data_IF_107615799969
#
_entry.id   IF_107615799969
#
_cell.length_a   1.000
_cell.length_b   1.000
_cell.length_c   1.000
_cell.angle_alpha   90.00
_cell.angle_beta   90.00
_cell.angle_gamma   90.00
#
_symmetry.space_group_name_H-M   'P 1'
#
loop_
_entity.id
_entity.type
_entity.pdbx_description
1 polymer ?
#
# COMPACT_ATOMS: atom_id res chain seq x y z
N UNK A 1 12.73 -17.07 -15.03
CA UNK A 1 12.47 -17.02 -13.83
C UNK A 1 11.12 -16.38 -12.77
N UNK A 2 9.78 -16.42 -13.00
CA UNK A 2 8.85 -15.92 -12.30
C UNK A 2 8.95 -15.21 -10.94
N UNK A 3 9.54 -14.44 -10.35
CA UNK A 3 9.39 -13.74 -9.25
C UNK A 3 8.35 -12.78 -8.60
N UNK A 4 7.93 -12.68 -7.59
CA UNK A 4 6.99 -12.76 -6.57
C UNK A 4 7.04 -11.58 -6.28
N UNK A 5 5.72 -10.87 -6.03
CA UNK A 5 5.34 -9.66 -5.88
C UNK A 5 4.29 -9.09 -4.80
N UNK A 6 5.11 -8.19 -4.13
CA UNK A 6 4.15 -7.76 -2.57
C UNK A 6 3.74 -6.65 -2.25
N UNK A 7 2.01 -6.72 -2.58
CA UNK A 7 1.61 -5.77 -2.01
C UNK A 7 1.48 -5.67 -0.61
N UNK A 8 1.15 -3.87 0.13
CA UNK A 8 1.53 -3.40 1.10
C UNK A 8 -0.15 -3.93 1.72
N UNK A 9 -0.94 -3.21 1.39
CA UNK A 9 -2.15 -3.25 1.64
C UNK A 9 -2.96 -4.59 1.02
N UNK A 10 -3.55 -5.53 1.82
CA UNK A 10 -4.37 -6.77 0.82
C UNK A 10 -5.49 -6.72 1.23
N UNK A 11 -6.63 -7.16 0.06
CA UNK A 11 -8.03 -7.74 0.82
C UNK A 11 -7.59 -9.26 1.72
N UNK A 12 -8.46 -9.12 2.30
CA UNK A 12 -8.92 -10.95 3.29
C UNK A 12 -8.51 -11.90 2.04
N UNK A 13 -9.53 -11.48 0.98
CA UNK A 13 -10.27 -13.08 -0.16
C UNK A 13 -8.22 -13.14 -0.66
N UNK A 14 -7.68 -12.64 -0.82
CA UNK A 14 -6.07 -12.95 -1.54
C UNK A 14 -5.47 -13.44 -0.22
N UNK A 15 -5.57 -13.41 0.87
CA UNK A 15 -5.22 -14.16 2.22
C UNK A 15 -5.64 -15.77 2.01
N UNK A 16 -6.67 -15.47 2.17
CA UNK A 16 -7.82 -17.07 2.00
C UNK A 16 -7.60 -17.83 0.85
N UNK A 17 -6.83 -17.22 -0.42
CA UNK A 17 -6.90 -17.77 -1.69
C UNK A 17 -4.97 -18.62 -2.11
N UNK A 18 -4.02 -18.44 -0.61
CA UNK A 18 -3.02 -18.66 -0.58
C UNK A 18 -1.83 -18.41 -1.94
N UNK A 19 -2.61 -16.80 -2.40
CA UNK A 19 -1.84 -16.00 -3.70
C UNK A 19 -0.57 -15.76 -3.48
N UNK A 20 0.46 -16.29 -4.85
CA UNK A 20 1.88 -15.60 -4.94
C UNK A 20 2.20 -14.28 -4.60
N UNK A 21 1.21 -13.54 -4.34
CA UNK A 21 1.66 -12.23 -4.05
C UNK A 21 1.80 -12.16 -2.68
N UNK A 22 1.98 -12.64 -1.50
CA UNK A 22 2.66 -12.87 -0.21
C UNK A 22 3.65 -13.49 -0.05
N UNK A 23 4.62 -13.95 -0.16
CA UNK A 23 5.47 -14.93 -0.32
C UNK A 23 6.72 -14.40 -0.14
N UNK A 24 6.52 -12.47 -0.78
CA UNK A 24 7.70 -11.54 -0.45
C UNK A 24 7.88 -10.52 0.75
N UNK A 25 6.40 -10.87 1.38
CA UNK A 25 5.99 -9.90 2.29
C UNK A 25 6.36 -10.26 3.76
N UNK A 26 7.16 -9.30 4.46
CA UNK A 26 8.07 -9.35 5.81
C UNK A 26 6.43 -8.47 6.66
N UNK A 27 5.83 -7.64 5.75
CA UNK A 27 4.11 -7.08 6.38
C UNK A 27 3.36 -6.91 5.47
N UNK A 28 1.79 -6.88 6.23
CA UNK A 28 1.05 -6.54 5.52
C UNK A 28 0.15 -5.53 6.41
N UNK A 29 -0.82 -4.53 5.58
CA UNK A 29 -2.35 -4.51 6.13
C UNK A 29 -2.97 -5.00 5.55
N UNK A 30 -4.46 -6.07 6.28
CA UNK A 30 -5.16 -6.27 5.80
C UNK A 30 -6.37 -5.78 5.75
N UNK A 31 -6.73 -5.58 4.88
CA UNK A 31 -8.23 -4.67 4.64
C UNK A 31 -9.08 -5.91 5.24
N UNK A 32 -10.03 -5.89 6.78
CA UNK A 32 -11.10 -6.69 7.22
C UNK A 32 -12.14 -5.34 7.41
N UNK A 33 -13.91 -6.74 6.46
CA UNK A 33 -14.74 -6.04 6.62
C UNK A 33 -15.60 -6.20 8.00
N UNK A 34 -14.89 -7.80 8.77
CA UNK A 34 -15.49 -8.52 9.35
C UNK A 34 -14.47 -9.21 10.54
N UNK A 35 -14.79 -8.59 11.87
CA UNK A 35 -14.23 -9.86 12.98
C UNK A 35 -13.96 -11.30 12.90
N UNK A 36 -14.89 -11.85 12.22
CA UNK A 36 -15.00 -13.53 11.83
C UNK A 36 -13.71 -13.33 10.98
N UNK A 37 -13.46 -12.73 9.85
CA UNK A 37 -12.52 -12.77 8.96
C UNK A 37 -10.98 -12.25 9.64
N UNK A 38 -11.08 -12.35 10.63
CA UNK A 38 -9.29 -11.72 11.53
C UNK A 38 -9.00 -13.52 11.94
N UNK A 39 -9.48 -14.22 12.94
CA UNK A 39 -8.96 -15.62 12.60
C UNK A 39 -8.54 -16.70 11.43
N UNK A 40 -8.95 -16.37 10.39
CA UNK A 40 -8.93 -17.11 9.24
C UNK A 40 -7.45 -16.46 9.15
N UNK A 41 -7.76 -15.08 8.73
CA UNK A 41 -6.44 -14.59 8.37
C UNK A 41 -5.07 -14.65 9.31
N UNK A 42 -5.29 -14.59 10.28
CA UNK A 42 -4.09 -14.89 11.23
C UNK A 42 -3.44 -15.58 11.40
N UNK A 43 -4.37 -17.23 11.41
CA UNK A 43 -3.67 -18.62 11.00
C UNK A 43 -2.81 -18.76 10.02
N UNK A 44 -3.23 -17.97 8.53
CA UNK A 44 -2.59 -18.46 7.52
C UNK A 44 -1.48 -17.36 7.32
N UNK A 45 -1.58 -15.88 7.99
CA UNK A 45 -0.50 -15.13 7.96
C UNK A 45 0.85 -15.77 9.08
N UNK A 46 0.39 -16.25 10.26
CA UNK A 46 1.47 -17.13 10.94
C UNK A 46 1.97 -17.67 10.46
N UNK A 47 1.38 -19.12 9.66
CA UNK A 47 2.11 -19.98 9.17
C UNK A 47 3.11 -19.92 8.35
N UNK A 48 2.93 -18.10 7.27
CA UNK A 48 4.08 -18.03 6.56
C UNK A 48 5.28 -16.93 7.04
N UNK A 49 5.04 -16.50 8.87
CA UNK A 49 5.84 -15.96 8.97
C UNK A 49 5.78 -14.08 8.85
N UNK A 50 4.75 -13.63 8.30
CA UNK A 50 3.99 -12.51 7.56
C UNK A 50 3.50 -11.44 9.37
N UNK A 51 4.76 -10.74 9.44
CA UNK A 51 4.15 -9.69 10.18
C UNK A 51 2.53 -9.23 9.63
N UNK A 52 2.00 -8.84 10.93
CA UNK A 52 0.09 -8.21 10.03
C UNK A 52 -0.26 -7.25 11.00
N UNK A 53 -0.94 -6.30 10.41
CA UNK A 53 -1.95 -5.57 11.49
C UNK A 53 -3.57 -5.31 10.22
N UNK A 54 -4.94 -5.44 11.13
CA UNK A 54 -5.94 -5.19 10.65
C UNK A 54 -5.79 -3.72 10.18
N UNK A 55 -6.48 -3.15 8.98
CA UNK A 55 -7.21 -1.85 8.26
C UNK A 55 -8.63 -2.45 7.84
N UNK A 56 -9.07 -1.14 8.68
CA UNK A 56 -10.28 -0.77 8.23
C UNK A 56 -11.34 0.01 9.15
N UNK A 57 -12.44 0.03 8.35
CA UNK A 57 -13.13 1.88 8.74
C UNK A 57 -14.10 1.16 10.00
N UNK A 58 -13.91 0.12 10.64
CA UNK A 58 -14.89 0.12 11.97
C UNK A 58 -13.99 0.67 13.27
N UNK A 59 -14.84 0.84 14.23
CA UNK A 59 -14.17 1.23 15.61
C UNK A 59 -14.64 -0.20 16.64
N UNK A 60 -14.65 -0.99 16.11
CA UNK A 60 -15.21 -2.16 17.27
C UNK A 60 -13.66 -3.39 17.09
N UNK A 61 -12.60 -2.55 15.96
CA UNK A 61 -11.64 -3.44 16.30
C UNK A 61 -10.67 -2.64 16.94
N UNK A 62 -9.60 -3.58 17.89
CA UNK A 62 -8.72 -3.28 19.02
C UNK A 62 -7.62 -3.30 18.05
N UNK A 63 -6.44 -2.03 18.58
CA UNK A 63 -5.30 -1.93 17.93
C UNK A 63 -4.93 -2.47 16.08
N UNK A 64 -6.01 -1.32 15.74
CA UNK A 64 -6.28 -1.55 14.42
C UNK A 64 -5.80 -0.72 13.57
N UNK A 65 -5.52 -0.38 12.22
CA UNK A 65 -5.16 0.67 11.66
C UNK A 65 -6.75 1.31 10.63
N UNK A 66 -6.94 2.69 11.76
CA UNK A 66 -8.13 3.16 11.35
C UNK A 66 -8.69 3.85 10.03
N UNK A 67 -9.42 3.43 9.46
CA UNK A 67 -9.26 3.94 7.82
C UNK A 67 -10.75 5.14 7.78
N UNK A 68 -10.10 6.40 7.50
CA UNK A 68 -11.07 7.12 7.16
C UNK A 68 -11.41 7.90 5.65
N UNK A 69 -12.15 7.86 5.06
CA UNK A 69 -12.34 8.48 3.74
C UNK A 69 -13.22 10.07 3.82
N UNK A 70 -12.02 10.83 3.04
CA UNK A 70 -12.70 12.22 2.83
C UNK A 70 -13.58 12.14 1.06
N UNK A 71 -13.69 13.42 0.79
CA UNK A 71 -14.05 13.75 -0.29
C UNK A 71 -12.60 13.71 -1.63
N UNK A 72 -11.09 14.17 -1.02
CA UNK A 72 -10.39 14.27 -1.47
C UNK A 72 -9.46 12.61 -1.45
N UNK A 73 -9.11 12.25 -0.16
CA UNK A 73 -8.30 11.01 0.19
C UNK A 73 -8.83 9.88 1.01
N UNK A 74 -8.33 8.89 1.16
CA UNK A 74 -8.67 7.87 1.97
C UNK A 74 -7.06 7.98 3.08
N UNK A 75 -7.36 8.15 4.75
CA UNK A 75 -6.32 8.52 5.09
C UNK A 75 -6.66 6.96 5.88
N UNK A 76 -5.07 6.23 6.48
CA UNK A 76 -5.20 5.38 7.44
C UNK A 76 -4.65 5.78 8.94
N UNK A 77 -4.49 5.69 9.58
CA UNK A 77 -3.93 5.68 11.00
C UNK A 77 -3.65 4.44 12.23
N UNK A 78 -2.41 4.87 12.74
CA UNK A 78 -1.97 4.06 13.68
C UNK A 78 -0.74 4.69 14.31
N UNK A 79 -1.10 4.88 15.72
CA UNK A 79 -0.57 5.88 16.55
C UNK A 79 -0.10 6.76 15.65
N UNK A 80 1.35 7.04 15.93
CA UNK A 80 1.78 8.15 14.92
C UNK A 80 1.80 8.39 13.53
N UNK A 81 1.73 6.53 13.01
CA UNK A 81 1.71 6.53 11.59
C UNK A 81 0.07 6.88 10.73
N UNK A 82 0.64 7.73 10.05
CA UNK A 82 -0.07 8.26 9.19
C UNK A 82 -0.03 7.78 7.32
N UNK A 83 -1.28 7.47 7.19
CA UNK A 83 -0.96 6.88 5.38
C UNK A 83 -2.03 7.05 5.01
N UNK A 84 -1.63 8.32 3.42
CA UNK A 84 -2.71 9.07 2.90
C UNK A 84 -2.69 7.81 1.40
N UNK A 85 -3.67 7.44 1.49
CA UNK A 85 -3.85 6.48 0.13
C UNK A 85 -4.36 7.93 -0.85
N UNK A 86 -3.61 8.03 -2.19
CA UNK A 86 -4.12 8.92 -3.35
C UNK A 86 -5.29 8.55 -3.85
N UNK A 87 -6.58 9.47 -3.67
CA UNK A 87 -7.41 9.28 -4.55
C UNK A 87 -7.60 9.52 -6.01
N UNK A 88 -7.20 8.56 -7.07
CA UNK A 88 -7.35 8.93 -8.28
C UNK A 88 -7.81 9.63 -9.19
N UNK A 89 -8.53 10.01 -8.23
CA UNK A 89 -9.61 11.17 -9.08
C UNK A 89 -9.43 12.95 -8.44
N UNK A 90 -8.44 13.05 -7.54
CA UNK A 90 -8.92 14.31 -6.71
C UNK A 90 -6.55 14.13 -6.50
N UNK A 91 -6.57 15.63 -6.66
CA UNK A 91 -5.22 16.00 -6.06
C UNK A 91 -5.32 16.17 -5.14
N UNK A 92 -4.37 15.81 -4.24
CA UNK A 92 -4.05 16.08 -2.56
C UNK A 92 -2.52 16.54 -2.33
N UNK A 93 -2.29 17.02 -0.67
CA UNK A 93 -0.88 17.17 -0.72
C UNK A 93 -0.80 16.38 0.71
N UNK A 94 0.53 15.90 0.96
CA UNK A 94 1.11 14.97 1.18
C UNK A 94 1.24 15.95 2.55
N UNK A 95 0.74 15.66 3.39
CA UNK A 95 1.26 15.88 5.30
C UNK A 95 2.86 15.43 5.66
N UNK A 96 3.23 16.57 6.30
CA UNK A 96 4.44 16.21 6.78
C UNK A 96 4.71 14.86 8.02
N UNK A 97 5.37 14.22 7.23
CA UNK A 97 5.65 12.37 8.10
C UNK A 97 4.75 11.58 7.72
N UNK A 98 4.02 12.22 6.82
CA UNK A 98 3.17 11.17 6.19
C UNK A 98 3.18 9.89 4.94
N UNK A 99 2.92 8.71 4.77
CA UNK A 99 3.22 7.84 4.07
C UNK A 99 2.46 7.80 3.03
N UNK A 100 2.54 7.76 1.77
CA UNK A 100 2.16 7.70 0.14
C UNK A 100 1.92 6.54 -0.32
N UNK A 101 0.25 5.99 0.04
CA UNK A 101 -0.13 4.44 -0.57
C UNK A 101 -0.62 5.35 -2.21
N UNK A 102 -0.13 4.51 -2.98
CA UNK A 102 -0.07 4.49 -4.12
C UNK A 102 -1.08 3.01 -4.91
N UNK A 103 -1.74 3.06 -5.48
CA UNK A 103 -2.34 1.74 -5.75
C UNK A 103 -2.65 1.75 -7.29
N UNK A 104 -3.00 0.68 -8.02
CA UNK A 104 -2.88 0.90 -9.47
C UNK A 104 -3.85 1.46 -10.50
N UNK A 105 -4.77 2.23 -9.97
CA UNK A 105 -6.10 2.76 -10.25
C UNK A 105 -4.97 4.25 -10.09
N UNK A 106 -4.32 4.69 -8.90
CA UNK A 106 -3.77 5.97 -9.12
C UNK A 106 -2.96 5.87 -10.53
N UNK A 107 -2.26 5.19 -10.44
CA UNK A 107 -1.14 4.99 -11.35
C UNK A 107 -1.56 5.09 -12.99
N UNK A 108 -2.67 4.54 -13.46
CA UNK A 108 -3.18 4.35 -14.58
C UNK A 108 -4.10 5.87 -14.33
N UNK A 109 -4.56 6.48 -13.74
CA UNK A 109 -4.93 7.28 -14.00
C UNK A 109 -4.18 8.20 -14.06
N UNK A 110 -2.92 8.72 -13.78
CA UNK A 110 -1.64 9.41 -13.92
C UNK A 110 -1.27 8.90 -15.38
N UNK A 111 -1.34 7.84 -15.77
CA UNK A 111 -0.82 7.84 -17.24
C UNK A 111 -1.97 8.45 -18.93
N UNK A 112 -3.66 8.16 -17.92
CA UNK A 112 -4.34 8.90 -18.80
C UNK A 112 -4.55 10.41 -18.78
N UNK A 113 -4.08 10.96 -17.76
CA UNK A 113 -4.64 12.48 -17.45
C UNK A 113 -3.38 13.29 -17.47
N UNK A 114 -2.91 14.75 -18.38
CA UNK A 114 -1.60 15.31 -18.31
C UNK A 114 -1.29 15.91 -17.08
N UNK A 115 -2.49 16.63 -16.50
CA UNK A 115 -3.06 17.51 -15.61
C UNK A 115 -2.67 16.90 -13.95
N UNK A 116 -3.10 15.71 -14.47
CA UNK A 116 -2.73 14.96 -12.72
C UNK A 116 -1.59 14.31 -12.83
N UNK A 117 -1.08 13.65 -14.29
CA UNK A 117 0.47 13.09 -14.09
C UNK A 117 1.58 14.10 -13.40
N UNK A 118 1.20 15.61 -14.39
CA UNK A 118 2.58 17.19 -13.75
C UNK A 118 2.20 17.09 -12.09
N UNK A 119 1.01 17.18 -11.57
CA UNK A 119 1.12 17.19 -10.08
C UNK A 119 1.43 16.23 -9.52
N UNK A 120 1.24 14.60 -9.99
CA UNK A 120 1.63 13.41 -9.22
C UNK A 120 3.12 13.74 -9.34
N UNK A 121 3.78 13.55 -10.65
CA UNK A 121 4.98 13.20 -10.53
C UNK A 121 5.73 14.40 -9.53
N UNK A 122 5.21 15.41 -9.10
CA UNK A 122 6.23 16.61 -8.53
C UNK A 122 5.57 15.88 -6.80
N UNK A 123 4.65 15.15 -6.64
CA UNK A 123 4.29 15.12 -5.07
C UNK A 123 5.02 13.80 -5.06
N UNK A 124 5.13 13.31 -5.80
CA UNK A 124 5.64 11.66 -5.49
C UNK A 124 7.23 11.66 -5.59
N UNK A 125 7.61 12.74 -6.37
CA UNK A 125 9.34 12.73 -6.73
C UNK A 125 9.64 13.02 -5.20
N UNK A 126 8.88 14.48 -4.81
CA UNK A 126 9.41 14.92 -3.27
C UNK A 126 9.12 14.32 -2.08
N UNK A 127 8.71 12.88 -2.45
CA UNK A 127 8.32 11.78 -1.14
C UNK A 127 8.69 10.76 -1.42
N UNK A 128 9.30 10.82 -2.41
CA UNK A 128 9.70 8.67 -2.76
C UNK A 128 10.26 8.08 -1.55
N UNK A 129 10.82 8.35 -0.66
CA UNK A 129 11.43 7.66 0.30
C UNK A 129 10.46 7.80 1.51
N UNK A 130 8.87 8.07 0.97
CA UNK A 130 7.83 7.27 1.94
C UNK A 130 7.02 6.64 1.41
N UNK A 131 6.85 6.63 -0.16
CA UNK A 131 5.72 6.36 -0.68
C UNK A 131 6.08 4.74 -1.02
N UNK A 132 4.56 3.83 -0.72
CA UNK A 132 4.51 2.54 -0.50
C UNK A 132 3.44 1.95 -1.58
N UNK A 133 3.43 0.98 -2.19
CA UNK A 133 2.58 0.16 -2.92
C UNK A 133 1.43 -0.14 -2.92
N UNK A 134 0.31 -0.47 -3.10
CA UNK A 134 -0.60 -1.21 -2.48
C UNK A 134 -1.92 -1.52 -3.97
N UNK A 135 -2.43 -2.56 -2.97
CA UNK A 135 -3.71 -3.25 -4.77
C UNK A 135 -5.18 -2.64 -4.34
N UNK A 136 -5.79 -1.91 -4.97
CA UNK A 136 -7.44 -1.91 -4.82
C UNK A 136 -8.27 -3.05 -6.00
N UNK A 137 -7.25 -3.84 -6.58
CA UNK A 137 -8.03 -4.70 -7.56
C UNK A 137 -8.04 -6.45 -7.06
N UNK A 138 -8.93 -6.34 -7.46
CA UNK A 138 -9.02 -8.26 -6.78
C UNK A 138 -9.03 -8.52 -8.37
N UNK A 139 -8.06 -9.80 -9.23
CA UNK A 139 -6.68 -9.92 -8.23
C UNK A 139 -5.99 -8.52 -8.44
N UNK A 140 -4.76 -8.64 -7.72
CA UNK A 140 -4.05 -7.16 -7.84
C UNK A 140 -2.99 -7.70 -9.36
N UNK A 141 -2.63 -6.30 -9.79
CA UNK A 141 -1.20 -6.55 -10.96
C UNK A 141 -0.22 -7.04 -9.91
N UNK A 142 0.85 -7.13 -11.24
CA UNK A 142 1.93 -7.85 -10.63
C UNK A 142 2.71 -6.70 -9.82
N UNK A 143 3.94 -6.54 -8.88
CA UNK A 143 3.89 -5.06 -8.49
C UNK A 143 4.88 -4.22 -9.48
N UNK A 144 5.60 -5.23 -10.13
CA UNK A 144 6.73 -4.64 -10.84
C UNK A 144 6.31 -4.69 -12.31
N UNK A 145 4.70 -4.71 -12.51
CA UNK A 145 4.22 -3.56 -13.10
C UNK A 145 4.09 -2.54 -12.83
N UNK A 146 3.70 -1.66 -11.53
CA UNK A 146 3.39 -0.97 -10.65
C UNK A 146 5.03 -0.29 -10.67
N UNK A 147 5.99 -0.98 -10.90
CA UNK A 147 7.13 -0.08 -10.13
C UNK A 147 7.42 0.42 -12.04
N UNK A 148 7.56 -0.04 -12.70
CA UNK A 148 7.72 -0.04 -13.80
C UNK A 148 6.69 1.20 -14.77
N UNK A 149 5.21 1.21 -14.05
CA UNK A 149 4.88 2.33 -14.76
C UNK A 149 5.30 3.26 -13.44
N UNK A 150 5.15 3.23 -12.41
CA UNK A 150 5.73 4.63 -11.36
C UNK A 150 6.93 5.34 -12.06
N UNK A 151 8.01 4.14 -12.09
CA UNK A 151 9.56 4.68 -12.19
C UNK A 151 8.81 5.09 -13.90
N UNK A 152 8.76 5.39 -14.91
CA UNK A 152 8.01 6.07 -16.00
C UNK A 152 7.46 7.44 -15.78
N UNK A 153 6.68 7.07 -14.93
CA UNK A 153 5.29 8.41 -14.35
C UNK A 153 6.44 9.51 -13.24
N UNK A 154 7.40 9.08 -12.87
CA UNK A 154 8.31 10.20 -12.16
C UNK A 154 9.46 9.81 -13.07
N UNK A 155 10.04 9.35 -14.31
CA UNK A 155 11.14 9.50 -14.89
C UNK A 155 12.38 9.36 -14.01
N UNK A 156 12.37 8.44 -13.28
CA UNK A 156 13.69 7.66 -12.62
C UNK A 156 13.83 5.96 -13.30
N UNK A 157 14.89 5.48 -12.83
CA UNK A 157 15.50 4.18 -13.52
C UNK A 157 14.23 3.34 -12.12
N UNK A 158 14.17 2.02 -12.93
CA UNK A 158 12.96 1.04 -12.17
C UNK A 158 13.95 0.14 -11.23
N UNK A 159 15.46 0.22 -11.38
CA UNK A 159 16.09 -0.14 -10.01
C UNK A 159 16.34 0.64 -8.88
N UNK A 160 16.25 2.25 -9.10
CA UNK A 160 16.47 2.97 -8.28
C UNK A 160 14.41 3.14 -7.43
N UNK A 161 13.60 3.05 -8.22
CA UNK A 161 12.25 2.65 -7.37
C UNK A 161 12.22 1.58 -6.92
N UNK A 162 12.21 0.47 -7.25
CA UNK A 162 12.37 -1.43 -6.95
C UNK A 162 13.12 -1.21 -5.54
N UNK A 163 14.46 -0.82 -5.28
CA UNK A 163 14.62 -0.49 -4.12
C UNK A 163 14.48 0.39 -2.94
N UNK A 164 13.80 1.79 -3.53
CA UNK A 164 13.18 2.93 -2.61
C UNK A 164 11.99 2.10 -1.99
N UNK A 165 11.38 1.53 -2.69
CA UNK A 165 9.79 0.53 -2.10
C UNK A 165 9.99 0.08 -1.55
N UNK A 166 10.86 -1.41 -2.09
CA UNK A 166 11.12 -2.18 -1.07
C UNK A 166 11.28 -1.84 0.49
N UNK A 167 12.25 -0.82 0.60
CA UNK A 167 13.37 -0.51 1.80
C UNK A 167 12.09 0.74 2.52
N UNK A 168 11.18 1.47 1.84
CA UNK A 168 9.74 1.94 1.88
C UNK A 168 8.79 0.89 2.72
N UNK A 169 8.78 0.24 2.57
CA UNK A 169 7.70 -0.83 2.41
C UNK A 169 8.50 -1.37 4.02
N UNK A 170 9.63 -1.87 4.22
CA UNK A 170 10.03 -2.65 5.28
C UNK A 170 10.27 -1.48 6.42
N UNK A 171 10.55 -0.64 6.23
CA UNK A 171 10.65 0.39 7.48
C UNK A 171 9.80 1.19 8.14
N UNK A 172 8.39 0.75 6.86
CA UNK A 172 7.02 0.98 7.60
C UNK A 172 6.49 -0.21 8.49
N UNK A 173 6.84 -1.20 8.28
CA UNK A 173 6.81 -2.30 9.08
C UNK A 173 7.55 -2.65 9.82
N UNK A 174 8.54 -2.31 10.39
CA UNK A 174 9.13 -1.77 12.04
C UNK A 174 8.32 -0.27 12.58
N UNK A 175 7.98 0.10 11.86
CA UNK A 175 6.95 1.12 12.26
C UNK A 175 5.86 1.11 12.90
N UNK A 176 5.32 -0.37 12.70
CA UNK A 176 3.97 -0.71 13.31
C UNK A 176 4.11 -1.64 14.59
N UNK A 177 6.26 -2.22 14.34
CA UNK A 177 5.69 -3.68 15.16
C UNK A 177 6.82 -3.02 16.20
N UNK A 178 7.62 -2.30 16.04
CA UNK A 178 8.45 -1.57 17.14
C UNK A 178 9.88 -2.49 17.40
N UNK A 179 10.17 -3.17 16.20
CA UNK A 179 11.07 -3.97 16.25
C UNK A 179 12.57 -3.32 16.23
#
# INVERSE_FOLDING_TARGET
>A
MKKSYADFCVSSSVIMNLNPYLYDLKFCLVKIDSVKQIENVESILEALNIGWKVRTSSFDVKDCVMERRDSKNTIARYKDITIIRANPFEKFKSYRNSWIEITPKTLKKCSQNPNYYRWFNHEIKKNLYRVILSSDTDPPPAIRDCIALLSILIDESYNTVDSIIRSNSLRLGELFFEV
#
